data_IF_826546972037
#
_entry.id   IF_826546972037
#
_cell.length_a   1.000
_cell.length_b   1.000
_cell.length_c   1.000
_cell.angle_alpha   90.00
_cell.angle_beta   90.00
_cell.angle_gamma   90.00
#
_symmetry.space_group_name_H-M   'P 1'
#
loop_
_entity.id
_entity.type
_entity.pdbx_description
1 polymer ?
#
# COMPACT_ATOMS: atom_id res chain seq x y z
N UNK A 1 41.37 -16.72 29.83
CA UNK A 1 40.86 -17.44 28.52
C UNK A 1 39.31 -17.10 28.40
N UNK A 2 38.60 -16.15 29.46
CA UNK A 2 37.26 -15.78 28.43
C UNK A 2 37.59 -14.28 28.60
N UNK A 3 38.39 -13.55 28.74
CA UNK A 3 38.62 -12.21 28.18
C UNK A 3 39.26 -12.26 26.32
N UNK A 4 39.49 -13.25 25.93
CA UNK A 4 39.84 -12.75 24.31
C UNK A 4 38.76 -13.34 23.35
N UNK A 5 37.82 -13.99 24.08
CA UNK A 5 36.69 -14.55 23.39
C UNK A 5 35.76 -13.25 23.15
N UNK A 6 35.62 -12.42 24.29
CA UNK A 6 34.97 -11.21 24.19
C UNK A 6 35.50 -10.26 23.54
N UNK A 7 36.64 -10.25 23.27
CA UNK A 7 37.25 -9.03 22.11
C UNK A 7 37.08 -9.62 20.50
N UNK A 8 37.28 -11.18 20.59
CA UNK A 8 36.98 -11.36 19.14
C UNK A 8 35.64 -11.63 18.77
N UNK A 9 34.86 -11.27 18.96
CA UNK A 9 33.35 -11.01 18.87
C UNK A 9 33.12 -9.36 18.53
N UNK A 10 33.69 -8.47 19.67
CA UNK A 10 32.81 -7.18 18.89
C UNK A 10 33.96 -6.98 17.89
N UNK A 11 35.30 -7.79 17.58
CA UNK A 11 35.95 -7.08 16.30
C UNK A 11 35.19 -7.93 14.56
N UNK A 12 34.41 -8.64 15.66
CA UNK A 12 33.50 -9.36 14.57
C UNK A 12 32.17 -8.42 13.94
N UNK A 13 31.34 -8.19 15.17
CA UNK A 13 30.36 -7.81 15.12
C UNK A 13 30.74 -5.83 14.20
N UNK A 14 32.12 -4.97 14.82
CA UNK A 14 32.48 -4.11 14.09
C UNK A 14 32.52 -4.14 12.53
N UNK A 15 33.30 -5.13 11.84
CA UNK A 15 33.68 -5.22 10.61
C UNK A 15 32.54 -5.74 9.81
N UNK A 16 31.14 -6.47 10.37
CA UNK A 16 30.17 -6.87 10.18
C UNK A 16 29.52 -5.51 8.98
N UNK A 17 29.08 -4.34 10.54
CA UNK A 17 28.43 -3.42 10.36
C UNK A 17 29.53 -2.38 9.22
N UNK A 18 30.66 -2.78 8.83
CA UNK A 18 30.81 -1.61 8.20
C UNK A 18 30.84 -2.43 6.24
N UNK A 19 30.25 -3.45 6.57
CA UNK A 19 30.03 -3.77 5.20
C UNK A 19 28.34 -3.86 4.61
N UNK A 20 27.58 -3.42 5.32
CA UNK A 20 26.03 -3.52 5.37
C UNK A 20 25.67 -2.16 4.79
N UNK A 21 26.07 -1.72 3.85
CA UNK A 21 25.79 -0.21 2.94
C UNK A 21 24.17 -0.73 3.24
N UNK A 22 23.39 0.35 3.37
CA UNK A 22 21.89 0.60 3.12
C UNK A 22 21.66 0.64 1.69
N UNK A 23 21.23 -0.95 1.53
CA UNK A 23 20.64 -0.47 0.09
C UNK A 23 19.47 0.22 -0.16
N UNK A 24 19.45 1.40 -1.00
CA UNK A 24 18.45 2.23 -1.79
C UNK A 24 17.72 1.93 -2.83
N UNK A 25 16.22 0.89 -2.73
CA UNK A 25 15.95 0.79 -3.61
C UNK A 25 14.62 1.39 -4.36
N UNK A 26 14.89 2.60 -5.08
CA UNK A 26 13.92 3.72 -5.32
C UNK A 26 12.67 2.83 -6.50
N UNK A 27 11.64 3.16 -5.46
CA UNK A 27 10.06 2.77 -6.56
C UNK A 27 9.78 3.47 -6.77
N UNK A 28 9.54 4.05 -8.38
CA UNK A 28 8.94 5.36 -8.42
C UNK A 28 8.22 5.06 -10.09
N UNK A 29 6.95 5.80 -9.92
CA UNK A 29 5.85 5.72 -10.37
C UNK A 29 5.29 7.16 -10.89
N UNK A 30 6.66 7.63 -12.40
CA UNK A 30 6.31 8.72 -12.59
C UNK A 30 4.86 9.14 -13.33
N UNK A 31 4.41 8.00 -14.25
CA UNK A 31 3.32 7.98 -14.69
C UNK A 31 1.88 7.27 -14.86
N UNK A 32 0.94 7.45 -15.01
CA UNK A 32 0.28 6.37 -15.44
C UNK A 32 -0.62 5.94 -16.61
N UNK A 33 -0.72 5.25 -17.34
CA UNK A 33 -1.50 5.05 -18.75
C UNK A 33 -2.19 3.96 -18.34
N UNK A 34 -3.36 3.71 -19.18
CA UNK A 34 -4.16 2.64 -19.55
C UNK A 34 -3.95 1.61 -19.35
N UNK A 35 -2.64 0.90 -19.66
CA UNK A 35 -1.91 -0.19 -19.18
C UNK A 35 -1.22 -0.40 -18.09
N UNK A 36 -1.51 0.58 -17.34
CA UNK A 36 -0.38 0.18 -15.75
C UNK A 36 -0.76 -1.06 -15.29
N UNK A 37 -2.34 -0.90 -14.94
CA UNK A 37 -2.94 -2.04 -14.61
C UNK A 37 -2.91 -3.31 -15.37
N UNK A 38 -2.66 -3.85 -16.51
CA UNK A 38 -2.27 -4.83 -17.28
C UNK A 38 -1.35 -5.99 -16.15
N UNK A 39 -1.81 -7.60 -16.15
CA UNK A 39 -0.75 -8.42 -16.29
C UNK A 39 0.67 -8.19 -16.59
N UNK A 40 1.74 -8.51 -15.82
CA UNK A 40 2.83 -8.21 -15.96
C UNK A 40 3.76 -6.64 -16.02
N UNK A 41 2.77 -6.06 -15.45
CA UNK A 41 3.34 -4.54 -15.06
C UNK A 41 3.86 -4.39 -13.35
N UNK A 42 3.51 -3.30 -13.03
CA UNK A 42 4.74 -3.43 -11.65
C UNK A 42 3.51 -3.01 -10.87
N UNK A 43 2.34 -3.04 -11.35
CA UNK A 43 0.97 -3.11 -10.41
C UNK A 43 0.24 -4.16 -9.94
N UNK A 44 -0.31 -4.14 -9.10
CA UNK A 44 -1.60 -5.09 -8.88
C UNK A 44 -2.72 -4.56 -8.79
N UNK A 45 -3.65 -4.04 -9.33
CA UNK A 45 -4.81 -3.45 -8.94
C UNK A 45 -6.09 -4.50 -9.17
N UNK A 46 -6.93 -3.67 -8.06
CA UNK A 46 -7.32 -4.87 -7.41
C UNK A 46 -9.36 -4.49 -7.25
N UNK A 47 -10.34 -4.58 -7.07
CA UNK A 47 -11.78 -4.70 -7.19
C UNK A 47 -12.34 -2.94 -7.96
N UNK A 48 -12.01 -2.07 -7.84
CA UNK A 48 -12.82 -1.07 -8.44
C UNK A 48 -11.68 0.04 -9.45
N UNK A 49 -10.53 -0.61 -9.27
CA UNK A 49 -9.70 0.40 -9.80
C UNK A 49 -9.71 0.41 -11.08
N UNK A 50 -8.99 1.78 -11.81
CA UNK A 50 -8.99 1.64 -13.35
C UNK A 50 -7.83 2.71 -13.20
N UNK A 51 -7.17 2.37 -14.40
CA UNK A 51 -6.14 2.98 -14.91
C UNK A 51 -6.11 3.98 -16.11
N UNK A 52 -5.72 5.49 -15.63
CA UNK A 52 -6.11 6.47 -16.65
C UNK A 52 -4.48 7.25 -17.41
N UNK A 53 -4.52 8.09 -17.97
CA UNK A 53 -3.65 8.95 -18.39
C UNK A 53 -3.12 9.97 -17.21
N UNK A 54 -2.31 9.48 -16.35
CA UNK A 54 -1.67 10.45 -15.53
C UNK A 54 -2.57 9.83 -14.15
N UNK A 55 -2.73 9.06 -13.74
CA UNK A 55 -3.38 8.78 -12.83
C UNK A 55 -4.12 6.99 -12.58
N UNK A 56 -4.17 7.10 -11.45
CA UNK A 56 -4.76 5.74 -10.86
C UNK A 56 -6.41 6.45 -10.38
N UNK A 57 -7.09 5.58 -11.04
CA UNK A 57 -8.74 5.64 -10.06
C UNK A 57 -9.39 4.47 -9.24
N UNK A 58 -8.98 4.62 -7.78
CA UNK A 58 -9.51 3.83 -6.87
C UNK A 58 -10.74 3.46 -6.93
N UNK A 59 -11.56 4.11 -7.37
CA UNK A 59 -13.28 4.25 -7.45
C UNK A 59 -13.36 4.96 -8.55
N UNK A 60 -14.70 4.41 -9.38
CA UNK A 60 -14.95 5.15 -10.38
C UNK A 60 -15.16 6.36 -10.24
N UNK A 61 -14.82 7.21 -11.41
CA UNK A 61 -14.70 8.63 -11.27
C UNK A 61 -16.54 9.56 -11.38
N UNK A 62 -16.41 10.09 -10.68
CA UNK A 62 -17.69 11.02 -11.20
C UNK A 62 -18.24 11.76 -12.49
N UNK A 63 -19.04 11.09 -12.66
CA UNK A 63 -19.43 11.96 -14.43
C UNK A 63 -20.93 12.20 -13.96
N UNK A 64 -21.74 13.20 -14.92
CA UNK A 64 -22.70 13.85 -15.09
C UNK A 64 -24.03 13.03 -15.26
N UNK A 65 -23.83 11.90 -15.35
CA UNK A 65 -24.71 11.07 -16.13
C UNK A 65 -25.23 9.39 -15.11
N UNK A 66 -24.63 9.67 -13.96
CA UNK A 66 -24.17 8.20 -12.95
C UNK A 66 -24.62 8.55 -11.83
N UNK A 67 -25.57 7.82 -11.15
CA UNK A 67 -25.48 7.92 -9.71
C UNK A 67 -24.18 7.56 -9.46
N UNK A 68 -23.85 8.17 -7.76
CA UNK A 68 -22.99 7.79 -7.14
C UNK A 68 -22.75 6.00 -6.76
N UNK A 69 -21.38 5.61 -7.46
CA UNK A 69 -21.67 4.13 -7.34
C UNK A 69 -21.37 3.91 -5.55
N UNK A 70 -21.85 3.19 -4.72
CA UNK A 70 -21.72 2.60 -3.85
C UNK A 70 -20.92 1.95 -3.51
N UNK A 71 -20.37 1.31 -2.37
CA UNK A 71 -19.71 0.03 -1.95
C UNK A 71 -18.30 -0.11 -2.66
N UNK A 72 -18.22 0.50 -3.16
CA UNK A 72 -16.88 0.60 -4.33
C UNK A 72 -15.48 0.25 -3.40
N UNK A 73 -14.89 -0.18 -3.66
CA UNK A 73 -13.23 -0.41 -3.11
C UNK A 73 -11.91 -1.08 -4.38
N UNK A 74 -11.04 -0.25 -4.13
CA UNK A 74 -10.11 -0.16 -4.83
C UNK A 74 -8.63 -0.48 -4.38
N UNK A 75 -7.68 -1.51 -4.53
CA UNK A 75 -6.74 -1.22 -4.18
C UNK A 75 -5.41 -1.89 -5.18
N UNK A 76 -4.22 -0.89 -4.88
CA UNK A 76 -3.09 -0.91 -5.71
C UNK A 76 -1.98 -1.62 -5.12
N UNK A 77 -1.31 -2.64 -5.63
CA UNK A 77 -0.07 -3.05 -4.55
C UNK A 77 0.97 -2.88 -5.43
N UNK A 78 2.42 -2.60 -5.08
CA UNK A 78 3.29 -3.00 -5.98
C UNK A 78 3.78 -4.36 -5.89
N UNK A 79 4.02 -4.86 -7.54
CA UNK A 79 4.03 -6.36 -7.93
C UNK A 79 5.06 -6.94 -7.22
N UNK A 80 6.18 -6.34 -6.78
CA UNK A 80 7.28 -7.18 -6.17
C UNK A 80 7.39 -7.11 -4.74
N UNK A 81 7.26 -7.92 -4.15
CA UNK A 81 8.18 -7.72 -2.46
C UNK A 81 8.80 -7.27 -2.22
N UNK A 82 8.56 -6.34 -1.34
CA UNK A 82 9.52 -5.59 -0.89
C UNK A 82 10.62 -6.15 0.37
N UNK A 83 11.68 -6.84 0.07
CA UNK A 83 12.12 -7.72 1.08
C UNK A 83 13.37 -6.68 1.81
N UNK A 84 13.22 -6.02 2.72
CA UNK A 84 14.03 -5.38 3.17
C UNK A 84 13.61 -5.16 4.71
N UNK A 85 14.85 -5.63 5.80
CA UNK A 85 14.23 -5.78 7.48
C UNK A 85 15.72 -5.93 7.76
N UNK A 86 16.06 -4.90 8.68
CA UNK A 86 15.10 -3.43 9.03
C UNK A 86 14.97 -3.08 7.95
N UNK A 87 14.31 -2.05 7.69
CA UNK A 87 13.97 -1.18 6.76
C UNK A 87 13.05 0.39 7.30
N UNK A 88 14.06 1.72 6.38
CA UNK A 88 13.50 2.51 6.47
C UNK A 88 12.83 2.89 5.22
N UNK A 89 11.21 3.61 5.13
CA UNK A 89 10.36 3.81 4.27
C UNK A 89 10.33 5.26 4.38
N UNK A 90 10.76 5.98 2.74
CA UNK A 90 9.99 7.34 2.85
C UNK A 90 8.95 7.41 1.30
N UNK A 91 8.04 7.55 1.33
CA UNK A 91 7.15 7.32 0.28
C UNK A 91 6.29 8.67 0.10
N UNK A 92 6.13 9.17 -0.91
CA UNK A 92 5.52 10.46 -1.50
C UNK A 92 4.43 10.58 -2.83
N UNK A 93 3.19 10.32 -2.33
CA UNK A 93 2.68 10.61 -3.40
C UNK A 93 1.41 11.60 -3.52
N UNK A 94 0.85 12.13 -4.86
CA UNK A 94 -0.72 12.92 -4.96
C UNK A 94 -1.75 12.32 -4.77
N UNK A 95 -2.61 12.74 -4.11
CA UNK A 95 -4.05 12.13 -4.16
C UNK A 95 -4.65 13.28 -4.30
N UNK A 96 -5.91 13.31 -5.05
CA UNK A 96 -7.27 13.50 -5.16
C UNK A 96 -8.42 13.13 -5.07
N UNK A 97 -9.15 13.59 -3.55
CA UNK A 97 -10.37 13.23 -3.39
C UNK A 97 -11.61 14.00 -4.16
N UNK A 98 -12.57 13.41 -4.45
CA UNK A 98 -13.45 14.23 -5.03
C UNK A 98 -14.86 13.51 -5.11
N UNK A 99 -15.83 14.45 -4.82
CA UNK A 99 -17.34 14.27 -4.55
C UNK A 99 -18.09 13.86 -5.81
N UNK A 100 -19.23 13.25 -5.80
CA UNK A 100 -19.93 13.31 -7.15
C UNK A 100 -21.13 14.82 -6.85
N UNK A 101 -21.28 14.93 -7.78
CA UNK A 101 -22.34 16.58 -7.55
C UNK A 101 -23.26 16.22 -6.78
N UNK A 102 -24.01 15.52 -6.75
CA UNK A 102 -25.35 14.66 -6.18
C UNK A 102 -24.98 14.43 -4.94
N UNK A 103 -24.18 14.08 -4.45
CA UNK A 103 -23.60 13.13 -3.30
C UNK A 103 -23.77 14.31 -2.02
N UNK A 104 -24.74 13.95 -1.03
CA UNK A 104 -24.86 14.45 0.27
C UNK A 104 -23.28 14.88 1.17
N UNK A 105 -22.31 14.14 0.98
CA UNK A 105 -20.70 13.91 1.59
C UNK A 105 -20.13 13.04 0.34
N UNK A 106 -18.34 13.79 0.92
CA UNK A 106 -17.58 12.90 0.60
C UNK A 106 -17.00 11.99 1.15
N UNK A 107 -16.95 10.64 0.45
CA UNK A 107 -16.15 9.75 1.90
C UNK A 107 -15.95 8.54 1.14
N UNK A 108 -15.31 7.48 1.37
CA UNK A 108 -14.72 7.03 2.74
C UNK A 108 -13.03 7.48 3.08
N UNK A 109 -12.79 7.49 2.39
CA UNK A 109 -11.08 8.13 1.95
C UNK A 109 -10.69 7.26 1.79
N UNK A 110 -8.70 7.25 1.98
CA UNK A 110 -8.01 6.04 1.16
C UNK A 110 -7.15 5.97 2.62
N UNK A 111 -6.31 5.27 2.47
CA UNK A 111 -5.24 4.23 2.98
C UNK A 111 -3.91 3.87 2.63
N UNK A 112 -2.90 4.23 3.23
CA UNK A 112 -1.84 3.66 2.70
C UNK A 112 -1.33 2.41 3.46
N UNK A 113 -1.00 1.39 2.66
CA UNK A 113 -0.76 0.26 3.58
C UNK A 113 0.28 -0.56 2.75
N UNK A 114 0.87 -1.74 3.80
CA UNK A 114 1.64 -2.58 4.02
C UNK A 114 0.94 -3.65 3.90
N UNK A 115 1.20 -4.33 3.04
CA UNK A 115 0.47 -5.82 3.46
C UNK A 115 1.43 -7.04 3.50
N UNK A 116 1.14 -7.60 4.14
CA UNK A 116 1.66 -9.21 4.19
C UNK A 116 1.78 -10.09 2.60
N UNK A 117 0.47 -9.90 1.99
CA UNK A 117 0.39 -10.79 0.75
C UNK A 117 -0.56 -9.81 -0.02
N UNK A 118 -0.98 -10.35 -1.16
CA UNK A 118 -1.44 -9.81 -2.42
C UNK A 118 -2.60 -9.71 -2.74
N UNK A 119 -3.28 -10.37 -1.80
CA UNK A 119 -5.06 -10.68 -1.57
C UNK A 119 -5.74 -9.66 -1.72
N UNK A 120 -6.75 -9.70 -2.17
CA UNK A 120 -7.94 -8.38 -3.33
C UNK A 120 -8.45 -8.13 -1.23
N UNK A 121 -8.57 -6.90 -1.60
CA UNK A 121 -9.37 -6.45 -0.53
C UNK A 121 -10.85 -7.16 0.27
N UNK A 122 -11.24 -7.64 1.30
CA UNK A 122 -12.30 -7.97 2.10
C UNK A 122 -13.76 -7.89 1.11
N UNK A 123 -14.61 -8.93 0.63
CA UNK A 123 -15.81 -8.60 0.29
C UNK A 123 -16.76 -7.49 0.66
N UNK A 124 -16.96 -7.59 1.83
CA UNK A 124 -17.54 -5.88 3.04
C UNK A 124 -16.74 -5.17 3.21
N UNK A 125 -15.34 -4.56 2.60
CA UNK A 125 -14.56 -3.84 2.84
C UNK A 125 -14.66 -2.25 2.43
N UNK A 126 -15.87 -1.64 2.30
CA UNK A 126 -16.01 -0.51 1.47
C UNK A 126 -16.91 0.42 3.08
N UNK A 127 -16.63 1.26 3.06
CA UNK A 127 -17.40 2.28 3.45
C UNK A 127 -15.57 2.84 4.45
N UNK A 128 -16.27 3.16 5.56
CA UNK A 128 -15.12 3.42 7.18
C UNK A 128 -14.08 1.99 7.28
N UNK A 129 -14.12 1.13 6.49
CA UNK A 129 -13.25 -0.21 6.43
C UNK A 129 -12.25 -0.07 5.29
N UNK A 130 -12.30 0.84 4.87
CA UNK A 130 -11.14 1.51 3.60
C UNK A 130 -10.44 0.16 2.64
N UNK A 131 -11.00 -0.69 2.74
CA UNK A 131 -10.88 -2.08 1.80
C UNK A 131 -9.59 -2.85 2.52
N UNK A 132 -9.24 -2.65 3.91
CA UNK A 132 -8.50 -2.98 4.30
C UNK A 132 -9.04 -3.59 5.46
N UNK A 133 -10.37 -4.45 6.03
CA UNK A 133 -10.53 -5.24 6.94
C UNK A 133 -12.42 -5.63 6.51
N UNK A 134 -13.42 -5.87 7.29
CA UNK A 134 -14.42 -6.15 7.32
C UNK A 134 -14.63 -6.37 8.61
N UNK A 135 -16.34 -6.54 8.94
CA UNK A 135 -16.84 -6.63 10.07
C UNK A 135 -16.60 -8.01 10.71
N UNK A 136 -15.89 -8.68 10.23
CA UNK A 136 -15.99 -10.14 10.93
C UNK A 136 -14.09 -10.09 11.12
N UNK A 137 -13.36 -9.20 10.17
CA UNK A 137 -11.96 -9.10 10.42
C UNK A 137 -11.80 -8.32 11.70
N UNK A 138 -12.37 -7.28 11.81
CA UNK A 138 -12.25 -5.45 13.06
C UNK A 138 -12.13 -6.14 13.92
N UNK A 139 -12.53 -6.85 14.81
CA UNK A 139 -12.08 -7.27 16.76
C UNK A 139 -10.99 -8.04 16.72
N UNK A 140 -9.99 -8.58 15.36
CA UNK A 140 -8.72 -8.97 15.26
C UNK A 140 -7.39 -8.10 15.55
N UNK A 141 -8.09 -7.00 14.57
CA UNK A 141 -6.99 -6.05 15.28
C UNK A 141 -6.58 -5.33 16.13
N UNK A 142 -8.49 -5.18 17.04
CA UNK A 142 -8.13 -4.51 18.44
C UNK A 142 -7.34 -4.76 19.30
N UNK A 143 -6.85 -6.10 19.00
CA UNK A 143 -6.04 -6.82 20.07
C UNK A 143 -4.63 -6.37 19.94
N UNK A 144 -4.11 -5.72 18.85
CA UNK A 144 -2.97 -5.54 18.93
C UNK A 144 -1.92 -4.05 19.14
N UNK A 145 -2.41 -3.67 19.71
CA UNK A 145 -2.86 -2.10 20.42
C UNK A 145 -1.89 -2.31 22.02
N UNK A 146 -1.31 -3.43 22.22
CA UNK A 146 -1.07 -3.55 23.59
C UNK A 146 0.77 -3.64 23.64
#
# INVERSE_FOLDING_TARGET
MFFLLLFSSFLNQASLNSIIQPVSVPITFNNFNPDSCNNGNDLICMGSVTAGNGYLSLTPEPNSTLSPPLNKVGRVLFHQPVLAWPAMFTTTFTVRISKFPDATGSGDGMAFIMAQDNKPPPPNGYGSYLGIMDKSTQSKYTLAEL
#
